data_IF_787862568579
#
_entry.id   IF_787862568579
#
_cell.length_a   1.000
_cell.length_b   1.000
_cell.length_c   1.000
_cell.angle_alpha   90.00
_cell.angle_beta   90.00
_cell.angle_gamma   90.00
#
_symmetry.space_group_name_H-M   'P 1'
#
loop_
_entity.id
_entity.type
_entity.pdbx_description
1 polymer ?
#
# COMPACT_ATOMS: atom_id res chain seq x y z
N UNK A 1 -0.33 50.75 60.00
CA UNK A 1 -1.37 50.28 59.81
C UNK A 1 -1.00 49.19 58.78
N UNK A 2 -0.57 48.19 58.26
CA UNK A 2 -0.34 47.08 57.20
C UNK A 2 -1.51 46.51 57.25
N UNK A 3 -2.54 46.22 56.31
CA UNK A 3 -3.60 45.37 56.32
C UNK A 3 -3.16 43.77 55.69
N UNK A 4 -3.09 43.00 56.31
CA UNK A 4 -2.58 41.59 55.92
C UNK A 4 -3.39 41.39 54.42
N UNK A 5 -2.63 40.94 53.42
CA UNK A 5 -2.91 40.83 52.29
C UNK A 5 -3.72 39.36 52.10
N UNK A 6 -4.70 39.50 51.97
CA UNK A 6 -5.25 37.58 52.44
C UNK A 6 -5.47 36.98 51.28
N UNK A 7 -4.68 36.07 51.00
CA UNK A 7 -4.50 35.21 49.77
C UNK A 7 -5.83 34.43 48.85
N UNK A 8 -6.56 35.69 48.78
CA UNK A 8 -7.88 35.52 47.92
C UNK A 8 -8.37 36.66 46.82
N UNK A 9 -8.85 36.09 45.67
CA UNK A 9 -8.63 36.75 44.61
C UNK A 9 -10.15 38.22 44.68
N UNK A 10 -9.17 39.23 44.28
CA UNK A 10 -9.55 40.14 44.78
C UNK A 10 -10.58 41.01 43.15
N UNK A 11 -11.86 41.61 43.58
CA UNK A 11 -12.74 42.10 42.37
C UNK A 11 -13.08 43.74 42.66
N UNK A 12 -12.79 44.41 41.46
CA UNK A 12 -12.49 45.95 42.05
C UNK A 12 -13.42 46.77 40.21
N UNK A 13 -13.70 47.52 40.60
CA UNK A 13 -14.60 48.13 39.20
C UNK A 13 -13.36 49.12 38.77
N UNK A 14 -13.26 49.15 37.66
CA UNK A 14 -11.63 50.24 37.22
C UNK A 14 -12.52 50.77 35.81
N UNK A 15 -11.63 51.69 35.35
CA UNK A 15 -11.90 52.60 34.25
C UNK A 15 -12.52 51.65 33.06
N UNK A 16 -12.08 50.85 32.53
CA UNK A 16 -12.09 49.68 31.83
C UNK A 16 -12.74 48.79 31.92
N UNK A 17 -13.67 48.32 33.04
CA UNK A 17 -14.60 47.72 33.46
C UNK A 17 -13.98 46.67 34.36
N UNK A 18 -14.41 45.75 34.86
CA UNK A 18 -14.82 44.93 35.96
C UNK A 18 -13.23 44.23 36.17
N UNK A 19 -12.12 44.71 36.85
CA UNK A 19 -11.26 44.04 36.95
C UNK A 19 -11.08 42.99 38.24
N UNK A 20 -10.62 41.81 38.26
CA UNK A 20 -10.04 40.75 39.26
C UNK A 20 -8.72 40.31 38.83
N UNK A 21 -7.89 40.70 40.47
CA UNK A 21 -6.63 40.16 40.31
C UNK A 21 -6.57 38.61 41.05
N UNK A 22 -6.01 37.53 40.85
CA UNK A 22 -5.31 36.42 41.23
C UNK A 22 -4.74 36.55 42.57
N UNK A 23 -4.56 35.05 43.10
CA UNK A 23 -3.60 35.44 44.41
C UNK A 23 -1.91 35.33 44.28
N UNK A 24 -1.51 35.34 42.78
CA UNK A 24 0.19 35.94 42.75
C UNK A 24 -0.12 37.49 42.56
N UNK A 25 -1.49 38.16 42.54
CA UNK A 25 -1.25 39.67 42.01
C UNK A 25 -1.34 40.13 41.04
N UNK A 26 -1.51 38.61 39.75
CA UNK A 26 -1.71 39.15 38.45
C UNK A 26 -3.02 39.14 38.23
N UNK A 27 -3.44 40.11 36.79
CA UNK A 27 -4.73 40.49 36.75
C UNK A 27 -5.52 39.25 35.56
N UNK A 28 -6.60 38.75 35.84
CA UNK A 28 -7.28 38.06 35.04
C UNK A 28 -7.54 39.10 34.38
N UNK A 29 -7.06 38.62 32.65
CA UNK A 29 -7.58 39.33 31.30
C UNK A 29 -8.52 38.54 30.87
N UNK A 30 -9.10 39.85 30.29
CA UNK A 30 -10.22 39.31 28.84
C UNK A 30 -9.58 39.40 27.93
N UNK A 31 -10.14 39.20 26.83
CA UNK A 31 -9.54 39.33 25.38
C UNK A 31 -10.59 38.70 24.05
N UNK A 32 -10.44 39.61 23.68
CA UNK A 32 -11.29 39.68 22.18
C UNK A 32 -10.55 38.61 21.17
N UNK A 33 -10.92 37.35 20.08
CA UNK A 33 -10.61 36.82 19.05
C UNK A 33 -10.94 37.92 17.98
N UNK A 34 -10.05 38.18 17.23
CA UNK A 34 -10.52 38.92 15.84
C UNK A 34 -9.94 38.31 14.82
N UNK A 35 -10.76 38.11 14.15
CA UNK A 35 -10.95 37.44 12.40
C UNK A 35 -11.04 38.57 11.42
N UNK A 36 -9.87 38.57 9.87
CA UNK A 36 -9.73 39.44 9.16
C UNK A 36 -11.06 38.48 8.03
N UNK A 37 -11.68 40.15 8.04
CA UNK A 37 -12.75 39.37 6.59
C UNK A 37 -11.89 40.18 5.59
N UNK A 38 -12.08 39.04 4.44
CA UNK A 38 -11.55 39.18 3.11
C UNK A 38 -11.82 40.04 2.33
N UNK A 39 -13.31 40.68 2.66
CA UNK A 39 -14.15 41.06 1.68
C UNK A 39 -13.91 42.49 1.81
N UNK A 40 -13.26 43.52 3.21
CA UNK A 40 -13.14 44.64 3.65
C UNK A 40 -11.37 45.03 4.13
N UNK A 41 -10.96 43.50 4.40
CA UNK A 41 -9.88 43.43 4.80
C UNK A 41 -9.10 43.76 6.00
N UNK A 42 -10.05 44.13 6.54
CA UNK A 42 -10.47 44.75 8.44
C UNK A 42 -10.41 43.38 9.59
N UNK A 43 -10.08 43.68 10.15
CA UNK A 43 -10.65 42.59 11.54
C UNK A 43 -11.54 42.62 12.43
N UNK A 44 -12.49 41.82 12.42
CA UNK A 44 -13.39 42.25 13.54
C UNK A 44 -13.75 41.19 14.93
N UNK A 45 -13.91 41.63 15.58
CA UNK A 45 -14.22 40.17 16.62
C UNK A 45 -15.05 39.42 16.45
N UNK A 46 -14.99 38.25 16.72
CA UNK A 46 -15.73 37.13 16.60
C UNK A 46 -15.90 36.00 18.03
N UNK A 47 -15.62 36.46 18.73
CA UNK A 47 -15.53 36.09 20.20
C UNK A 47 -14.84 36.60 21.40
N UNK A 48 -15.17 36.80 22.76
CA UNK A 48 -14.85 36.86 23.81
C UNK A 48 -13.96 35.95 24.72
N UNK A 49 -12.54 36.02 25.43
CA UNK A 49 -12.58 35.07 26.32
C UNK A 49 -12.67 35.86 27.85
N UNK A 50 -13.15 35.56 28.62
CA UNK A 50 -13.67 35.79 29.85
C UNK A 50 -12.58 35.17 30.95
N UNK A 51 -11.71 36.06 31.03
CA UNK A 51 -9.92 35.66 32.20
C UNK A 51 -10.60 35.47 33.52
N UNK A 52 -11.85 35.67 33.91
CA UNK A 52 -12.32 35.47 35.47
C UNK A 52 -12.82 34.05 35.49
N UNK A 53 -14.09 33.23 34.48
CA UNK A 53 -14.79 32.52 34.16
C UNK A 53 -14.02 31.85 33.02
N UNK A 54 -12.29 31.86 32.54
CA UNK A 54 -12.29 31.17 31.70
C UNK A 54 -12.73 30.52 30.60
N UNK A 55 -13.81 31.22 30.41
CA UNK A 55 -14.52 30.68 29.51
C UNK A 55 -14.67 31.42 27.96
N UNK A 56 -14.34 30.75 26.65
CA UNK A 56 -14.70 31.16 25.56
C UNK A 56 -15.62 31.44 25.44
N UNK A 57 -16.87 33.21 24.56
CA UNK A 57 -18.27 32.92 24.13
C UNK A 57 -18.41 33.52 22.30
N UNK A 58 -18.32 32.81 21.76
CA UNK A 58 -18.63 33.46 20.49
C UNK A 58 -19.48 34.54 19.80
N UNK A 59 -19.49 35.37 19.34
CA UNK A 59 -20.25 36.53 19.40
C UNK A 59 -21.51 35.99 18.52
N UNK A 60 -23.24 36.06 18.31
CA UNK A 60 -23.77 35.97 17.65
C UNK A 60 -23.57 36.35 16.00
N UNK A 61 -24.13 35.54 15.33
CA UNK A 61 -23.94 36.03 13.85
C UNK A 61 -22.54 36.39 13.21
N UNK A 62 -21.33 36.12 13.90
CA UNK A 62 -20.27 36.11 13.42
C UNK A 62 -19.68 34.72 13.39
N UNK A 63 -18.88 34.29 12.50
CA UNK A 63 -18.30 32.79 12.28
C UNK A 63 -16.73 33.30 11.46
N UNK A 64 -15.65 32.36 12.60
CA UNK A 64 -14.33 32.35 12.11
C UNK A 64 -14.35 32.13 10.65
N UNK A 65 -13.92 32.88 9.71
CA UNK A 65 -13.82 32.31 8.53
C UNK A 65 -12.19 31.51 8.13
N UNK A 66 -12.60 30.66 7.60
CA UNK A 66 -11.09 29.62 7.71
C UNK A 66 -11.17 29.78 5.76
N UNK A 67 -9.37 29.81 6.12
CA UNK A 67 -9.09 29.69 4.46
C UNK A 67 -9.70 28.53 3.76
N UNK A 68 -9.91 28.68 2.31
CA UNK A 68 -9.77 27.73 1.39
C UNK A 68 -11.54 27.57 1.64
N UNK A 69 -12.47 28.63 2.46
CA UNK A 69 -13.91 28.07 2.46
C UNK A 69 -14.21 27.29 3.23
N UNK A 70 -13.41 27.10 4.40
CA UNK A 70 -14.02 26.15 5.07
C UNK A 70 -14.69 26.20 6.32
N UNK A 71 -15.54 25.69 6.69
CA UNK A 71 -16.29 26.10 8.06
C UNK A 71 -15.78 25.70 8.96
N UNK A 72 -14.44 24.69 9.05
CA UNK A 72 -14.14 24.05 10.42
C UNK A 72 -12.98 24.50 10.24
N UNK A 73 -12.20 24.77 11.65
CA UNK A 73 -10.72 24.75 11.61
C UNK A 73 -9.79 23.85 11.21
N UNK A 74 -8.94 24.30 10.87
CA UNK A 74 -8.09 23.35 9.78
C UNK A 74 -6.91 22.32 10.93
N UNK A 75 -7.00 21.08 10.46
CA UNK A 75 -6.50 20.17 11.96
C UNK A 75 -5.12 20.76 11.94
N UNK A 76 -4.97 20.61 13.58
CA UNK A 76 -3.95 21.28 14.32
C UNK A 76 -2.41 20.17 14.24
N UNK A 77 -2.75 19.08 13.74
CA UNK A 77 -1.65 17.97 13.19
C UNK A 77 -1.84 18.11 11.70
N UNK A 78 -0.73 17.96 10.75
CA UNK A 78 -0.99 17.10 9.42
C UNK A 78 -1.27 16.09 9.49
N UNK A 79 -2.36 15.07 8.46
CA UNK A 79 -2.15 13.78 8.48
C UNK A 79 -1.17 12.56 8.65
N UNK A 80 -0.16 13.30 8.46
CA UNK A 80 1.42 11.86 8.57
C UNK A 80 2.34 12.27 9.56
N UNK A 81 1.69 13.41 10.53
CA UNK A 81 2.89 14.06 11.78
C UNK A 81 3.45 14.84 11.23
N UNK A 82 3.98 16.01 11.61
CA UNK A 82 5.34 16.92 11.49
C UNK A 82 6.31 16.60 10.16
N UNK A 83 7.13 15.61 11.18
CA UNK A 83 8.03 14.40 11.20
C UNK A 83 7.93 13.71 9.86
N UNK A 84 6.36 13.01 9.64
CA UNK A 84 6.33 12.38 8.75
C UNK A 84 5.94 10.57 9.34
N UNK A 85 6.52 10.50 10.82
CA UNK A 85 6.36 9.54 11.06
C UNK A 85 4.73 8.60 11.19
N UNK A 86 3.72 9.57 11.10
CA UNK A 86 2.42 8.54 11.22
C UNK A 86 2.21 7.98 9.93
N UNK A 87 2.79 8.28 8.86
CA UNK A 87 2.79 8.06 7.48
C UNK A 87 3.29 6.57 7.50
N UNK A 88 1.88 5.88 6.93
CA UNK A 88 2.77 4.41 6.42
C UNK A 88 4.03 4.55 6.08
N UNK A 89 4.85 3.78 6.63
CA UNK A 89 6.12 3.56 6.16
C UNK A 89 6.25 3.01 4.61
N UNK A 90 6.68 2.96 3.90
CA UNK A 90 6.97 2.95 2.55
C UNK A 90 7.55 1.17 2.64
N UNK A 91 6.60 0.46 2.47
CA UNK A 91 6.35 -0.78 2.54
C UNK A 91 7.75 -0.81 1.38
N UNK A 92 8.66 -1.49 2.21
CA UNK A 92 10.09 -2.12 0.43
C UNK A 92 9.04 -3.18 -0.15
N UNK A 93 9.61 -3.45 -1.10
CA UNK A 93 8.52 -4.49 -2.22
C UNK A 93 9.14 -5.75 -1.73
N UNK A 94 7.73 -6.30 -1.38
CA UNK A 94 7.83 -7.66 -0.57
C UNK A 94 9.02 -8.73 -0.90
N UNK A 95 9.91 -8.89 0.13
CA UNK A 95 11.03 -9.78 0.33
C UNK A 95 10.70 -11.13 -0.46
N UNK A 96 9.56 -11.47 -0.72
CA UNK A 96 9.73 -12.86 -1.40
C UNK A 96 9.37 -12.15 -2.68
N UNK A 97 8.95 -10.99 -3.13
CA UNK A 97 8.92 -10.51 -4.48
C UNK A 97 10.34 -10.65 -5.64
N UNK A 98 11.48 -10.09 -4.83
CA UNK A 98 12.72 -10.60 -5.39
C UNK A 98 13.44 -11.85 -5.45
N UNK A 99 12.75 -12.76 -4.29
CA UNK A 99 13.19 -13.74 -4.79
C UNK A 99 12.32 -14.41 -5.77
N UNK A 100 10.81 -13.95 -5.92
CA UNK A 100 9.99 -15.31 -6.88
C UNK A 100 10.53 -14.84 -8.63
N UNK A 101 11.08 -13.15 -8.54
CA UNK A 101 12.06 -12.70 -9.79
C UNK A 101 12.98 -13.54 -10.18
N UNK A 102 14.04 -13.81 -8.97
CA UNK A 102 15.49 -14.56 -9.34
C UNK A 102 15.00 -16.30 -9.67
N UNK A 103 13.99 -16.52 -8.81
CA UNK A 103 14.03 -18.44 -8.71
C UNK A 103 13.02 -18.69 -9.63
N UNK A 104 12.41 -18.07 -10.22
CA UNK A 104 11.60 -18.53 -11.44
C UNK A 104 11.91 -18.17 -12.72
N UNK A 105 12.51 -17.35 -13.20
CA UNK A 105 13.38 -17.96 -14.24
C UNK A 105 14.59 -18.76 -14.40
N UNK A 106 15.31 -18.94 -13.31
CA UNK A 106 16.51 -19.94 -13.37
C UNK A 106 15.52 -21.31 -13.15
N UNK A 107 14.27 -21.60 -12.29
CA UNK A 107 13.60 -22.76 -12.88
C UNK A 107 13.17 -22.98 -14.36
N UNK A 108 12.54 -21.99 -14.92
CA UNK A 108 12.64 -22.22 -16.46
C UNK A 108 12.86 -22.51 -17.24
N UNK A 109 14.49 -21.86 -16.97
CA UNK A 109 15.78 -22.42 -17.76
C UNK A 109 16.43 -23.76 -17.55
N UNK A 110 16.27 -24.08 -16.64
CA UNK A 110 16.66 -25.51 -15.60
C UNK A 110 15.28 -26.53 -16.43
N UNK A 111 14.51 -26.19 -16.42
CA UNK A 111 13.24 -26.99 -17.14
C UNK A 111 13.18 -27.40 -18.99
N UNK A 112 13.76 -25.65 -19.22
CA UNK A 112 13.69 -25.58 -20.71
C UNK A 112 14.77 -26.36 -21.18
N UNK A 113 16.06 -26.29 -20.65
CA UNK A 113 17.72 -27.50 -20.87
C UNK A 113 16.95 -28.69 -21.02
N UNK A 114 16.77 -29.18 -19.54
CA UNK A 114 16.00 -30.67 -19.34
C UNK A 114 14.59 -31.08 -20.39
N UNK A 115 14.43 -30.45 -20.96
CA UNK A 115 13.06 -30.87 -22.00
C UNK A 115 14.01 -30.78 -23.38
N UNK A 116 15.00 -29.76 -24.12
CA UNK A 116 15.74 -29.91 -24.98
C UNK A 116 16.86 -31.32 -25.15
N UNK A 117 17.24 -31.44 -24.12
CA UNK A 117 18.51 -32.58 -23.52
C UNK A 117 17.14 -33.83 -24.13
N UNK A 118 16.60 -34.04 -23.14
CA UNK A 118 15.42 -35.03 -23.27
C UNK A 118 15.05 -35.77 -24.54
N UNK A 119 14.19 -34.30 -25.51
CA UNK A 119 14.53 -34.57 -26.89
C UNK A 119 15.16 -34.92 -28.01
N UNK A 120 16.25 -34.55 -27.38
CA UNK A 120 17.65 -34.94 -28.69
C UNK A 120 18.07 -36.18 -27.88
N UNK A 121 18.02 -36.87 -26.86
CA UNK A 121 18.30 -38.04 -26.15
C UNK A 121 16.88 -38.74 -26.73
N UNK A 122 15.93 -38.89 -27.12
CA UNK A 122 15.08 -39.72 -27.75
C UNK A 122 14.85 -39.77 -28.99
N UNK A 123 15.88 -38.77 -29.57
CA UNK A 123 15.72 -38.67 -31.45
C UNK A 123 17.22 -39.60 -31.55
N UNK A 124 18.17 -39.68 -30.45
CA UNK A 124 19.51 -40.24 -30.52
C UNK A 124 18.97 -41.95 -30.67
N UNK A 125 18.17 -41.79 -29.50
CA UNK A 125 17.39 -43.43 -29.22
C UNK A 125 17.12 -44.22 -30.29
N UNK A 126 15.92 -43.70 -30.87
CA UNK A 126 15.14 -43.60 -32.39
C UNK A 126 16.17 -43.94 -33.25
N UNK A 127 17.40 -43.04 -33.57
CA UNK A 127 18.04 -43.18 -34.83
C UNK A 127 18.51 -44.52 -34.26
N UNK A 128 19.69 -44.99 -32.95
CA UNK A 128 20.03 -45.29 -32.80
C UNK A 128 19.57 -47.21 -32.49
N UNK A 129 18.30 -47.31 -32.92
CA UNK A 129 17.40 -48.51 -32.78
C UNK A 129 17.51 -49.36 -34.05
N UNK A 130 17.35 -48.48 -35.13
CA UNK A 130 18.53 -49.24 -36.26
C UNK A 130 17.02 -50.05 -37.01
N UNK A 131 16.34 -50.12 -36.98
CA UNK A 131 14.70 -50.28 -37.25
C UNK A 131 14.67 -49.89 -38.71
N UNK A 132 15.24 -49.43 -39.75
CA UNK A 132 15.38 -48.98 -40.97
C UNK A 132 16.17 -50.09 -41.59
N UNK A 133 17.05 -51.04 -41.02
CA UNK A 133 18.43 -52.02 -41.54
C UNK A 133 17.50 -53.33 -41.44
N UNK A 134 16.72 -53.59 -42.65
CA UNK A 134 16.07 -54.61 -43.46
C UNK A 134 17.13 -55.99 -43.32
N UNK A 135 17.08 -56.65 -42.58
CA UNK A 135 17.61 -58.03 -42.54
C UNK A 135 17.65 -58.56 -44.07
N UNK A 136 17.94 -59.61 -43.97
CA UNK A 136 18.55 -59.82 -45.55
C UNK A 136 17.28 -61.19 -45.37
N UNK A 137 17.61 -61.77 -44.58
CA UNK A 137 16.46 -62.74 -43.91
C UNK A 137 14.31 -62.53 -44.41
N UNK A 138 14.59 -61.89 -43.66
CA UNK A 138 13.08 -60.43 -44.34
C UNK A 138 12.87 -60.35 -45.60
N UNK A 139 13.19 -60.68 -46.80
CA UNK A 139 13.12 -60.41 -47.52
C UNK A 139 12.75 -61.47 -48.88
N UNK A 140 11.48 -61.67 -48.83
CA UNK A 140 10.56 -62.55 -49.95
C UNK A 140 10.75 -62.09 -51.03
N UNK A 141 11.50 -62.69 -52.01
CA UNK A 141 11.04 -62.81 -53.60
C UNK A 141 10.25 -63.93 -54.24
N UNK A 142 8.87 -63.00 -54.42
CA UNK A 142 7.88 -63.93 -54.86
C UNK A 142 8.49 -64.26 -55.96
N UNK A 143 9.04 -65.58 -56.78
CA UNK A 143 9.39 -65.73 -58.46
C UNK A 143 8.30 -66.38 -58.39
N UNK A 144 7.38 -66.27 -60.22
CA UNK A 144 6.43 -66.95 -60.73
C UNK A 144 6.24 -68.62 -60.36
N UNK A 145 5.31 -69.25 -59.53
CA UNK A 145 5.78 -70.42 -59.53
C UNK A 145 4.68 -71.05 -60.61
N UNK A 146 5.57 -71.40 -61.48
CA UNK A 146 5.21 -72.27 -62.86
C UNK A 146 4.80 -74.00 -62.13
N UNK A 147 4.01 -74.10 -61.66
CA UNK A 147 3.30 -75.40 -61.43
C UNK A 147 4.49 -76.43 -61.88
N UNK A 148 4.28 -77.66 -61.01
CA UNK A 148 4.38 -79.26 -61.08
C UNK A 148 3.11 -79.90 -60.54
N UNK A 149 3.11 -80.67 -61.52
CA UNK A 149 1.50 -81.46 -61.41
C UNK A 149 2.22 -82.71 -61.66
N UNK A 150 2.47 -84.04 -60.66
CA UNK A 150 2.73 -85.37 -60.92
C UNK A 150 2.91 -86.00 -59.42
N UNK A 151 2.27 -87.15 -59.11
CA UNK A 151 1.20 -87.62 -59.64
C UNK A 151 1.02 -89.13 -58.65
N UNK A 152 0.00 -89.67 -58.79
CA UNK A 152 -0.39 -90.68 -58.21
C UNK A 152 -0.41 -91.94 -58.40
N UNK A 153 0.38 -92.84 -58.20
CA UNK A 153 0.02 -94.76 -58.54
C UNK A 153 0.64 -95.29 -56.58
N UNK A 154 -0.65 -95.80 -56.07
CA UNK A 154 -0.25 -97.51 -55.60
C UNK A 154 0.76 -98.29 -56.14
N UNK A 155 0.87 -99.57 -55.28
CA UNK A 155 0.33 -100.01 -54.38
C UNK A 155 1.71 -100.91 -53.62
N UNK A 156 1.15 -101.75 -52.42
CA UNK A 156 1.42 -103.38 -52.02
C UNK A 156 3.08 -103.23 -51.41
N UNK A 157 2.75 -103.56 -50.18
CA UNK A 157 3.16 -104.70 -49.17
C UNK A 157 2.92 -104.97 -47.85
#
# INVERSE_FOLDING_TARGET
MLQRYSRTTLTLAGITGTVSIDANGDRNADYSLLDLRPETGSFEVVGNYFGTTKQYTPLPGKKILWAGGRVEPPPDVPKCGFDGSKCPKKKPFPEYGIVTIVLVPILAVVLLTTLIVYRRYKQEAELAAMNWRVRWDDILFSGPSRGDRRSEKRNSQ
#
